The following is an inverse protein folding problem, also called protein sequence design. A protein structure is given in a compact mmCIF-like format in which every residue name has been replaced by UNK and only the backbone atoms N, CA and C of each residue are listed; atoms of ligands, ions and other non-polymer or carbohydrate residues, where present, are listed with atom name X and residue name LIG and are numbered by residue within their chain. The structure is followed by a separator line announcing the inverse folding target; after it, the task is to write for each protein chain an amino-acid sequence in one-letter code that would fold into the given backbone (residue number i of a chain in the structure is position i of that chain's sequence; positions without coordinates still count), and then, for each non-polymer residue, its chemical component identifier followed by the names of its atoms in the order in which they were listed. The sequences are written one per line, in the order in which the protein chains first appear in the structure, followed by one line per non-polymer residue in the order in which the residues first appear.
data_IF_567155760164
#
_entry.id   IF_567155760164
#
_cell.length_a   1.000
_cell.length_b   1.000
_cell.length_c   1.000
_cell.angle_alpha   90.00
_cell.angle_beta   90.00
_cell.angle_gamma   90.00
#
_symmetry.space_group_name_H-M   'P 1'
#
loop_
_entity.id
_entity.type
_entity.pdbx_description
1 polymer ?
#
# COMPACT_ATOMS: atom_id res chain seq x y z
N UNK A 1 -7.61 5.42 12.78
CA UNK A 1 -6.85 6.44 12.87
C UNK A 1 -5.56 6.03 12.27
N UNK A 2 -4.66 6.22 11.29
CA UNK A 2 -3.37 5.21 10.68
C UNK A 2 -2.67 6.27 10.92
N UNK A 3 -1.65 6.32 11.67
CA UNK A 3 -0.70 7.26 12.18
C UNK A 3 0.16 6.80 11.13
N UNK A 4 0.67 8.12 10.20
CA UNK A 4 1.92 7.76 9.75
C UNK A 4 2.93 8.80 10.40
N UNK A 5 4.06 7.97 10.77
CA UNK A 5 5.01 8.95 11.62
C UNK A 5 5.35 9.79 10.17
N UNK A 6 6.09 11.10 10.18
CA UNK A 6 6.65 11.99 9.75
C UNK A 6 8.55 11.66 9.47
N UNK A 7 9.30 10.67 9.20
CA UNK A 7 10.77 10.92 9.60
C UNK A 7 10.90 10.72 7.24
N UNK A 8 11.84 11.67 6.96
CA UNK A 8 12.28 11.69 5.72
C UNK A 8 12.63 10.91 5.19
N UNK A 9 13.04 10.01 5.03
CA UNK A 9 13.80 8.78 5.01
C UNK A 9 12.18 7.46 4.92
N UNK A 10 11.78 7.34 5.13
CA UNK A 10 10.42 6.59 5.46
C UNK A 10 9.45 6.54 4.15
N UNK A 11 9.59 6.13 3.37
CA UNK A 11 8.46 5.37 2.72
C UNK A 11 7.50 4.13 3.97
N UNK A 12 6.26 4.35 3.58
CA UNK A 12 5.48 4.39 4.98
C UNK A 12 5.29 3.19 4.49
N UNK A 13 6.09 1.66 5.11
CA UNK A 13 5.71 0.52 5.00
C UNK A 13 5.36 -0.71 6.18
N UNK A 14 4.43 0.56 7.18
CA UNK A 14 3.84 -0.43 8.43
C UNK A 14 2.63 0.29 9.02
N UNK A 15 1.75 -0.08 8.53
CA UNK A 15 0.54 0.20 9.23
C UNK A 15 -0.02 -0.30 10.59
N UNK A 16 0.18 0.43 11.49
CA UNK A 16 -1.11 0.17 13.09
C UNK A 16 -1.93 0.36 13.56
N UNK A 17 -2.58 -0.73 13.48
CA UNK A 17 -3.89 -0.20 13.83
C UNK A 17 -4.43 -0.10 15.01
N UNK A 18 -6.17 0.62 15.52
CA UNK A 18 -5.92 0.11 17.37
C UNK A 18 -6.47 -1.21 17.83
N UNK A 19 -6.55 -2.17 16.46
CA UNK A 19 -7.00 -3.33 17.10
C UNK A 19 -5.57 -4.50 17.47
N UNK A 20 -4.98 -3.47 17.58
CA UNK A 20 -3.13 -4.22 17.79
C UNK A 20 -2.93 -4.86 16.80
N UNK A 21 -2.85 -4.48 15.55
CA UNK A 21 -2.27 -5.36 14.60
C UNK A 21 -0.96 -4.40 13.81
N UNK A 22 0.04 -4.93 13.28
CA UNK A 22 0.97 -4.36 12.32
C UNK A 22 1.23 -5.04 11.04
N UNK A 23 0.65 -4.52 10.23
CA UNK A 23 0.35 -4.46 8.75
C UNK A 23 2.08 -4.17 7.74
N UNK A 24 3.00 -4.72 7.79
CA UNK A 24 4.35 -4.20 6.97
C UNK A 24 4.23 -4.89 5.49
N UNK A 25 4.15 -3.81 4.44
CA UNK A 25 4.13 -4.01 2.89
C UNK A 25 6.06 -3.65 2.52
N UNK A 26 6.49 -4.38 2.03
CA UNK A 26 8.17 -4.15 1.83
C UNK A 26 8.31 -2.83 1.01
N UNK A 27 7.52 -2.64 -0.01
CA UNK A 27 6.91 -1.62 -1.01
C UNK A 27 6.40 -0.63 -0.34
N UNK A 28 5.67 -0.60 0.06
CA UNK A 28 4.99 0.22 0.92
C UNK A 28 3.78 0.22 0.00
N UNK A 29 2.96 1.60 -0.23
CA UNK A 29 2.23 2.30 -1.24
C UNK A 29 2.34 2.10 -2.70
N UNK A 30 3.66 1.88 -2.96
CA UNK A 30 4.13 1.56 -4.24
C UNK A 30 4.19 -0.09 -5.17
N UNK A 31 3.58 -0.41 -4.94
CA UNK A 31 3.48 -1.59 -5.31
C UNK A 31 2.67 -1.81 -6.87
N UNK A 32 1.81 -0.80 -7.06
CA UNK A 32 1.20 -0.70 -8.76
C UNK A 32 2.41 0.02 -9.42
N UNK A 33 2.69 -0.68 -10.96
CA UNK A 33 3.08 -0.19 -11.53
C UNK A 33 2.66 1.28 -12.16
N UNK A 34 3.40 1.45 -13.29
CA UNK A 34 1.94 2.12 -14.17
C UNK A 34 0.97 1.94 -15.00
N UNK A 35 0.20 2.39 -15.71
CA UNK A 35 -0.72 1.73 -16.42
C UNK A 35 -1.06 3.20 -17.41
N UNK A 36 -1.51 2.98 -18.09
CA UNK A 36 -2.73 3.46 -19.19
C UNK A 36 -3.61 4.45 -19.12
N UNK A 37 -3.43 5.71 -18.05
CA UNK A 37 -4.91 6.33 -18.11
C UNK A 37 -5.91 6.61 -19.14
N UNK A 38 -7.20 7.30 -18.51
CA UNK A 38 -8.22 7.25 -20.01
C UNK A 38 -9.34 6.85 -19.34
N UNK A 39 -10.57 7.78 -20.38
CA UNK A 39 -11.61 8.25 -19.64
C UNK A 39 -12.17 6.49 -19.58
N UNK A 40 -12.19 5.57 -19.86
CA UNK A 40 -12.41 3.92 -20.16
C UNK A 40 -11.34 3.10 -19.41
N UNK A 41 -10.37 3.87 -18.42
CA UNK A 41 -9.70 3.13 -17.78
C UNK A 41 -10.02 2.49 -16.84
N UNK A 42 -9.90 0.93 -16.87
CA UNK A 42 -10.34 0.25 -15.34
C UNK A 42 -9.28 0.40 -14.46
N UNK A 43 -8.53 -0.10 -14.61
CA UNK A 43 -6.92 0.33 -13.47
C UNK A 43 -7.01 1.47 -13.08
N UNK A 44 -7.86 3.08 -13.96
CA UNK A 44 -8.34 4.26 -13.15
C UNK A 44 -9.15 4.07 -12.02
N UNK A 45 -10.13 3.74 -13.00
CA UNK A 45 -11.63 3.60 -12.20
C UNK A 45 -11.66 2.55 -10.72
N UNK A 46 -10.65 1.58 -10.54
CA UNK A 46 -10.54 0.45 -9.37
C UNK A 46 -9.06 -0.12 -9.20
N UNK A 47 -8.85 0.11 -8.19
CA UNK A 47 -7.52 -0.23 -7.66
C UNK A 47 -7.86 -1.73 -7.79
N UNK A 48 -8.43 -2.32 -7.10
CA UNK A 48 -8.62 -3.99 -7.35
C UNK A 48 -8.40 -4.57 -8.89
N UNK A 49 -8.76 -3.53 -10.10
CA UNK A 49 -8.58 -3.90 -11.02
C UNK A 49 -6.93 -3.53 -11.56
N UNK A 50 -6.11 -3.37 -10.61
CA UNK A 50 -4.69 -2.73 -11.15
C UNK A 50 -3.71 -3.91 -11.23
N UNK A 51 -2.61 -4.11 -12.21
CA UNK A 51 -1.83 -4.97 -11.44
C UNK A 51 -0.69 -4.62 -10.96
N UNK A 52 -0.14 -6.02 -9.60
CA UNK A 52 0.63 -5.47 -8.88
C UNK A 52 2.09 -6.09 -9.03
N UNK A 53 3.08 -5.04 -8.44
CA UNK A 53 4.88 -5.83 -8.78
C UNK A 53 4.43 -6.42 -7.67
N UNK A 54 5.34 -7.70 -7.48
CA UNK A 54 5.67 -8.70 -6.25
C UNK A 54 6.04 -7.78 -5.02
N UNK A 55 5.56 -8.66 -4.02
CA UNK A 55 5.69 -7.19 -2.77
C UNK A 55 5.27 -8.23 -1.17
N UNK A 56 6.15 -8.40 -0.72
CA UNK A 56 5.95 -9.14 0.65
C UNK A 56 4.84 -8.41 1.33
N UNK A 57 3.74 -9.24 2.24
CA UNK A 57 3.11 -8.48 3.11
C UNK A 57 2.72 -9.12 4.34
N UNK A 58 3.39 -8.86 5.30
CA UNK A 58 3.39 -9.16 6.74
C UNK A 58 2.65 -9.04 7.75
N UNK A 59 1.85 -9.63 8.56
CA UNK A 59 0.38 -9.78 9.35
C UNK A 59 0.67 -9.90 10.95
N UNK A 60 1.41 -8.87 11.49
CA UNK A 60 1.85 -9.10 13.29
C UNK A 60 0.95 -8.99 14.00
N UNK A 61 0.51 -9.82 15.36
CA UNK A 61 -0.21 -9.00 16.08
C UNK A 61 0.65 -8.60 17.29
N UNK A 62 0.00 -7.51 18.06
CA UNK A 62 0.93 -7.00 19.13
C UNK A 62 -0.14 -6.95 20.05
#
# INVERSE_FOLDING_TARGET
MVKLGWFPHFYARSITTDHGWEITIDRGHDIFPRFDAGTFSLEQAMQELRLTRGAEVNYVQL
#
